data_IF_646570271427
#
_entry.id   IF_646570271427
#
_cell.length_a   1.000
_cell.length_b   1.000
_cell.length_c   1.000
_cell.angle_alpha   90.00
_cell.angle_beta   90.00
_cell.angle_gamma   90.00
#
_symmetry.space_group_name_H-M   'P 1'
#
loop_
_entity.id
_entity.type
_entity.pdbx_description
1 polymer ?
#
# COMPACT_ATOMS: atom_id res chain seq x y z
N UNK A 1 -15.23 30.60 10.93
CA UNK A 1 -13.70 30.35 11.06
C UNK A 1 -12.68 30.96 10.64
N UNK A 2 -11.74 31.59 11.65
CA UNK A 2 -10.84 32.30 10.93
C UNK A 2 -10.02 31.56 10.07
N UNK A 3 -9.53 31.62 8.87
CA UNK A 3 -8.74 31.57 8.22
C UNK A 3 -7.22 31.49 8.42
N UNK A 4 -6.59 30.65 9.36
CA UNK A 4 -5.21 30.94 9.86
C UNK A 4 -4.53 30.36 9.22
N UNK A 5 -3.86 30.48 8.30
CA UNK A 5 -2.65 30.22 7.52
C UNK A 5 -2.10 29.38 8.04
N UNK A 6 -1.56 27.66 7.83
CA UNK A 6 -0.96 27.04 8.53
C UNK A 6 0.62 27.71 8.44
N UNK A 7 1.31 27.81 9.19
CA UNK A 7 2.87 27.47 9.62
C UNK A 7 3.39 26.49 9.40
N UNK A 8 4.81 26.46 9.26
CA UNK A 8 5.72 25.40 8.56
C UNK A 8 6.66 25.25 9.63
N UNK A 9 7.03 24.12 10.23
CA UNK A 9 8.48 23.85 11.55
C UNK A 9 9.14 22.86 10.51
N UNK A 10 10.08 23.25 10.94
CA UNK A 10 10.78 22.18 9.90
C UNK A 10 12.51 22.66 10.26
N UNK A 11 13.00 23.13 11.93
CA UNK A 11 14.01 23.31 12.47
C UNK A 11 14.46 22.16 13.04
N UNK A 12 13.86 20.55 13.09
CA UNK A 12 14.51 19.32 12.84
C UNK A 12 15.32 19.02 12.06
N UNK A 13 15.25 19.21 10.60
CA UNK A 13 16.11 18.97 9.79
C UNK A 13 17.12 19.50 9.58
N UNK A 14 18.36 19.31 8.70
CA UNK A 14 19.64 19.79 8.30
C UNK A 14 19.31 20.85 8.04
N UNK A 15 20.47 21.56 7.82
CA UNK A 15 20.79 22.99 6.93
C UNK A 15 20.40 22.76 5.52
N UNK A 16 20.64 21.74 4.82
CA UNK A 16 20.28 21.04 3.39
C UNK A 16 18.97 21.01 3.42
N UNK A 17 18.23 20.19 4.59
CA UNK A 17 16.86 20.16 4.15
C UNK A 17 16.13 21.54 4.66
N UNK A 18 16.16 22.12 5.45
CA UNK A 18 15.83 23.24 5.86
C UNK A 18 15.30 24.56 4.54
N UNK A 19 16.81 24.53 3.88
CA UNK A 19 16.88 25.31 2.25
C UNK A 19 16.05 24.66 1.41
N UNK A 20 16.06 23.32 1.06
CA UNK A 20 14.80 22.67 0.73
C UNK A 20 13.36 22.69 0.74
N UNK A 21 12.89 22.67 2.09
CA UNK A 21 11.66 22.96 2.18
C UNK A 21 11.46 24.56 1.98
N UNK A 22 12.27 25.73 2.62
CA UNK A 22 11.89 26.99 2.21
C UNK A 22 11.75 27.10 0.80
N UNK A 23 12.91 26.80 -0.29
CA UNK A 23 12.39 26.24 -1.23
C UNK A 23 10.78 25.68 -1.57
N UNK A 24 10.59 24.50 -0.99
CA UNK A 24 9.69 24.30 -1.72
C UNK A 24 8.33 25.23 -1.23
N UNK A 25 8.30 25.41 -0.09
CA UNK A 25 7.18 26.18 0.71
C UNK A 25 6.93 27.73 -0.57
N UNK A 26 8.03 28.09 -1.00
CA UNK A 26 7.92 29.58 -1.53
C UNK A 26 7.33 29.04 -3.46
N UNK A 27 6.87 27.56 -3.72
CA UNK A 27 6.61 27.45 -4.90
C UNK A 27 5.56 26.78 -4.74
N UNK A 28 4.25 26.59 -3.38
CA UNK A 28 3.51 26.43 -3.08
C UNK A 28 2.45 27.31 -4.18
N UNK A 29 2.38 28.71 -4.06
CA UNK A 29 1.23 29.43 -5.09
C UNK A 29 1.64 29.48 -6.67
N UNK A 30 2.85 28.50 -7.00
CA UNK A 30 3.37 29.21 -8.51
C UNK A 30 3.51 27.46 -9.48
N UNK A 31 3.15 26.50 -8.58
CA UNK A 31 4.22 25.31 -9.38
C UNK A 31 4.01 25.41 -10.65
N UNK A 32 5.22 25.52 -11.27
CA UNK A 32 5.31 24.43 -12.77
C UNK A 32 6.60 23.80 -12.17
N UNK A 33 5.81 22.52 -12.61
CA UNK A 33 6.48 20.98 -11.54
C UNK A 33 7.90 20.87 -12.83
N UNK A 34 7.94 21.19 -13.81
CA UNK A 34 9.13 20.79 -14.89
C UNK A 34 10.67 21.17 -14.65
N UNK A 35 10.81 22.20 -13.65
CA UNK A 35 11.94 22.60 -13.41
C UNK A 35 12.57 22.10 -12.16
N UNK A 36 11.41 21.85 -10.77
CA UNK A 36 12.00 21.87 -9.73
C UNK A 36 13.09 20.59 -9.32
N UNK A 37 14.19 20.86 -8.30
CA UNK A 37 14.88 19.84 -7.78
C UNK A 37 14.43 18.62 -6.97
N UNK A 38 14.29 17.10 -7.65
CA UNK A 38 13.34 16.55 -7.13
C UNK A 38 13.95 16.36 -5.30
N UNK A 39 14.43 16.58 -4.71
CA UNK A 39 14.14 17.13 -3.40
C UNK A 39 13.28 17.98 -3.01
N UNK A 40 13.30 18.87 -3.86
CA UNK A 40 12.04 19.93 -3.57
C UNK A 40 10.52 19.69 -4.30
N UNK A 41 10.73 18.80 -5.53
CA UNK A 41 9.47 18.09 -5.39
C UNK A 41 9.23 16.72 -4.03
N UNK A 42 9.92 16.33 -3.53
CA UNK A 42 9.47 15.38 -3.03
C UNK A 42 8.54 16.30 -1.65
N UNK A 43 9.14 17.15 -1.36
CA UNK A 43 8.64 17.87 -0.25
C UNK A 43 6.92 18.06 -0.54
N UNK A 44 6.89 18.69 -1.62
CA UNK A 44 5.62 19.22 -2.23
C UNK A 44 4.75 17.79 -2.62
N UNK A 45 5.30 16.83 -3.06
CA UNK A 45 4.69 15.70 -2.96
C UNK A 45 4.23 14.97 -1.55
N UNK A 46 5.07 14.97 -0.41
CA UNK A 46 5.09 15.03 0.65
C UNK A 46 3.64 15.58 1.49
N UNK A 47 3.67 17.30 0.99
CA UNK A 47 2.47 18.01 1.81
C UNK A 47 1.57 17.70 1.11
N UNK A 48 1.30 17.32 -0.37
CA UNK A 48 0.41 17.17 -0.72
C UNK A 48 -0.72 15.62 -0.13
N UNK A 49 0.07 15.12 0.18
CA UNK A 49 -0.24 13.50 0.86
C UNK A 49 -0.78 13.87 2.32
N UNK A 50 -0.44 14.86 2.92
CA UNK A 50 -0.90 15.59 4.46
C UNK A 50 -2.14 16.85 4.27
N UNK A 51 -1.88 17.52 3.49
CA UNK A 51 -3.06 18.73 3.25
C UNK A 51 -4.28 18.30 2.69
N UNK A 52 -4.20 16.93 1.91
CA UNK A 52 -5.70 16.41 1.23
C UNK A 52 -6.54 15.81 2.08
N UNK A 53 -6.53 14.81 3.41
CA UNK A 53 -7.24 14.56 3.83
C UNK A 53 -7.72 13.08 3.80
N UNK A 54 -8.30 13.18 2.11
CA UNK A 54 -8.96 12.61 2.19
C UNK A 54 -9.04 12.04 0.91
N UNK A 55 -8.36 12.77 -0.47
CA UNK A 55 -8.17 12.78 -1.63
C UNK A 55 -6.83 13.00 -2.31
N UNK A 56 -5.90 12.09 -1.55
CA UNK A 56 -4.57 12.27 -2.33
C UNK A 56 -4.88 12.13 -3.76
N UNK A 57 -4.18 12.79 -4.04
CA UNK A 57 -4.52 12.99 -6.40
C UNK A 57 -3.16 12.03 -6.19
N UNK A 58 -4.06 10.79 -6.78
CA UNK A 58 -3.21 9.11 -7.23
C UNK A 58 -2.15 9.83 -8.68
N UNK A 59 -2.70 10.90 -9.35
CA UNK A 59 -2.34 11.30 -10.59
C UNK A 59 -0.79 12.28 -10.33
N UNK A 60 -0.57 12.82 -8.80
CA UNK A 60 0.39 13.25 -8.89
C UNK A 60 1.97 12.70 -9.28
N UNK A 61 2.10 11.66 -9.26
CA UNK A 61 3.05 10.44 -9.37
C UNK A 61 2.82 10.93 -11.41
N UNK A 62 1.74 10.45 -11.10
CA UNK A 62 1.89 10.60 -12.98
C UNK A 62 2.19 11.57 -13.61
N UNK A 63 1.85 12.38 -12.93
CA UNK A 63 2.53 14.25 -13.90
C UNK A 63 4.10 14.36 -13.49
N UNK A 64 4.53 13.98 -12.31
CA UNK A 64 5.23 13.68 -12.14
C UNK A 64 6.44 13.50 -13.33
N UNK A 65 6.11 11.96 -13.46
CA UNK A 65 6.63 10.97 -14.84
C UNK A 65 6.37 11.21 -15.81
N UNK A 66 5.10 12.27 -16.48
CA UNK A 66 5.11 12.92 -17.23
C UNK A 66 5.73 14.17 -17.60
N UNK A 67 6.45 14.80 -16.73
CA UNK A 67 6.82 16.20 -16.85
C UNK A 67 8.11 16.14 -16.90
N UNK A 68 8.85 15.44 -15.64
CA UNK A 68 10.16 15.27 -15.31
C UNK A 68 11.08 13.71 -16.22
N UNK A 69 10.01 12.42 -16.65
CA UNK A 69 10.57 11.24 -17.03
C UNK A 69 10.55 10.26 -15.23
N UNK A 70 10.58 9.05 -15.75
CA UNK A 70 10.95 7.82 -15.00
C UNK A 70 11.85 8.06 -14.20
N UNK A 71 13.08 8.54 -14.38
CA UNK A 71 14.14 8.42 -13.45
C UNK A 71 14.41 9.62 -12.45
N UNK A 72 13.77 11.14 -13.23
CA UNK A 72 13.22 11.73 -12.07
C UNK A 72 11.95 11.86 -11.09
N UNK A 73 11.29 10.67 -11.10
CA UNK A 73 10.36 10.32 -10.44
C UNK A 73 10.55 9.59 -9.33
N UNK A 74 11.74 8.66 -9.80
CA UNK A 74 12.59 7.70 -8.71
C UNK A 74 13.62 8.50 -8.21
N UNK A 75 14.13 9.58 -8.68
CA UNK A 75 14.71 10.75 -7.83
C UNK A 75 13.87 10.89 -6.51
N UNK A 76 12.88 11.38 -6.87
CA UNK A 76 11.67 12.28 -5.98
C UNK A 76 10.97 11.02 -4.91
N UNK A 77 10.73 9.76 -5.72
CA UNK A 77 10.92 8.81 -4.82
C UNK A 77 11.93 8.69 -3.36
N UNK A 78 12.81 8.43 -4.01
CA UNK A 78 13.95 8.67 -2.90
C UNK A 78 14.02 9.46 -1.87
N UNK A 79 13.69 10.28 -2.74
CA UNK A 79 13.56 11.71 -1.45
C UNK A 79 12.38 11.93 -0.52
N UNK A 80 11.07 11.43 -1.21
CA UNK A 80 10.33 11.24 0.01
C UNK A 80 10.61 10.01 0.65
N UNK A 81 11.35 9.24 0.63
CA UNK A 81 11.64 8.22 1.90
C UNK A 81 12.20 8.86 3.26
N UNK A 82 12.98 10.06 2.67
CA UNK A 82 13.99 10.52 4.15
C UNK A 82 13.02 11.33 4.37
N UNK A 83 11.95 11.99 4.50
CA UNK A 83 11.22 13.31 5.43
C UNK A 83 9.75 12.45 5.48
N UNK A 84 9.80 12.93 6.49
CA UNK A 84 8.37 12.76 6.95
C UNK A 84 7.22 14.20 7.60
N UNK A 85 6.17 14.45 7.87
CA UNK A 85 5.02 15.55 7.94
C UNK A 85 4.32 15.05 8.60
N UNK A 86 3.92 15.59 9.99
CA UNK A 86 2.83 15.47 10.57
C UNK A 86 2.35 16.86 10.78
N UNK A 87 1.24 17.20 11.07
CA UNK A 87 0.16 18.43 11.50
C UNK A 87 -0.03 18.17 12.69
N UNK A 88 0.33 19.07 13.40
CA UNK A 88 -0.04 19.82 14.98
C UNK A 88 -1.59 20.82 14.44
N UNK A 89 -2.85 19.69 14.97
CA UNK A 89 -3.91 20.42 14.68
C UNK A 89 -4.56 21.20 15.67
N UNK A 90 -3.74 21.25 16.47
CA UNK A 90 -3.98 22.03 17.47
C UNK A 90 -3.18 23.38 17.69
N UNK A 91 -2.18 23.21 16.94
CA UNK A 91 -1.28 24.70 17.03
C UNK A 91 -1.77 24.94 15.38
N UNK A 92 -2.26 23.66 14.56
CA UNK A 92 -2.25 24.36 13.14
C UNK A 92 -1.23 24.77 12.36
N UNK A 93 0.09 23.76 12.64
CA UNK A 93 1.62 23.87 12.33
C UNK A 93 1.76 22.11 11.44
N UNK A 94 2.23 22.57 10.63
CA UNK A 94 2.90 21.07 9.27
C UNK A 94 4.42 21.37 10.06
N UNK A 95 4.53 20.30 10.91
CA UNK A 95 6.02 19.76 10.98
C UNK A 95 6.62 18.83 9.91
N UNK A 96 7.78 19.25 9.40
CA UNK A 96 8.75 18.55 8.50
C UNK A 96 9.74 17.98 9.22
N UNK A 97 9.86 16.76 9.17
CA UNK A 97 10.76 16.08 9.82
C UNK A 97 11.72 15.15 8.95
N UNK A 98 13.02 14.78 9.48
CA UNK A 98 13.61 13.52 9.01
C UNK A 98 12.86 12.05 9.24
N UNK A 99 13.40 11.56 8.08
CA UNK A 99 12.36 10.13 8.45
C UNK A 99 13.14 9.40 9.43
N UNK A 100 12.87 8.84 10.03
CA UNK A 100 13.62 8.44 11.08
C UNK A 100 13.05 7.10 11.96
N UNK A 101 11.84 7.81 12.44
CA UNK A 101 10.67 6.89 13.71
C UNK A 101 9.83 6.33 12.64
N UNK A 102 9.59 5.12 12.81
CA UNK A 102 8.05 4.48 12.26
C UNK A 102 6.97 5.04 12.89
N UNK A 103 6.00 5.86 11.93
CA UNK A 103 4.90 6.39 12.50
C UNK A 103 3.98 5.02 12.95
N UNK A 104 3.07 5.32 13.75
CA UNK A 104 1.92 3.83 14.60
C UNK A 104 1.13 3.87 13.51
N UNK A 105 0.69 4.44 12.15
CA UNK A 105 0.09 3.92 10.96
C UNK A 105 0.36 3.87 9.98
N UNK A 106 0.77 3.24 9.15
CA UNK A 106 0.96 3.09 7.31
C UNK A 106 0.48 3.73 6.33
N UNK A 107 -1.10 3.95 6.79
CA UNK A 107 -1.93 4.05 6.00
C UNK A 107 -1.76 4.65 4.29
N UNK A 108 -0.76 5.78 4.83
CA UNK A 108 -0.73 6.76 3.81
C UNK A 108 0.77 6.66 2.82
N UNK A 109 1.46 5.97 3.09
CA UNK A 109 3.03 5.53 2.39
C UNK A 109 2.64 4.38 2.03
N UNK A 110 2.62 4.57 0.62
CA UNK A 110 2.92 3.25 -0.82
C UNK A 110 2.00 3.41 -1.54
N UNK A 111 0.84 4.70 -1.50
CA UNK A 111 -0.01 5.15 -2.89
C UNK A 111 1.08 5.34 -4.44
N UNK A 112 2.17 6.19 -3.68
CA UNK A 112 3.27 6.98 -4.29
C UNK A 112 4.01 5.66 -5.21
N UNK A 113 4.39 5.10 -4.21
CA UNK A 113 5.65 3.95 -4.42
C UNK A 113 4.57 3.05 -5.62
N UNK A 114 3.33 2.85 -5.31
CA UNK A 114 2.76 1.44 -5.78
C UNK A 114 2.02 2.15 -7.54
N UNK A 115 2.01 3.68 -7.40
CA UNK A 115 1.65 4.51 -8.71
C UNK A 115 3.27 4.34 -9.50
N UNK A 116 4.02 5.04 -8.72
CA UNK A 116 5.84 4.84 -9.74
C UNK A 116 5.99 3.10 -10.41
N UNK A 117 6.01 2.21 -8.83
CA UNK A 117 5.80 0.61 -9.60
C UNK A 117 5.08 0.95 -10.82
N UNK A 118 4.09 1.13 -10.83
CA UNK A 118 2.66 0.73 -12.64
C UNK A 118 4.37 1.36 -13.50
N UNK A 119 4.48 2.61 -13.60
CA UNK A 119 5.34 3.18 -14.38
C UNK A 119 6.63 2.10 -14.88
N UNK A 120 7.47 2.42 -14.02
CA UNK A 120 8.88 1.24 -13.63
C UNK A 120 8.42 -0.20 -14.88
N UNK A 121 7.13 -0.69 -14.64
CA UNK A 121 6.52 -1.88 -15.31
C UNK A 121 6.53 -1.52 -16.46
N UNK A 122 6.34 -1.01 -16.90
CA UNK A 122 5.85 -0.21 -18.26
C UNK A 122 7.62 0.38 -19.29
N UNK A 123 8.19 0.55 -18.77
CA UNK A 123 9.98 1.07 -18.72
C UNK A 123 10.50 0.31 -19.29
N UNK A 124 11.14 0.67 -20.90
CA UNK A 124 11.88 0.00 -21.77
C UNK A 124 13.56 -0.41 -20.73
N UNK A 125 13.67 -1.71 -21.23
CA UNK A 125 14.75 -2.25 -20.46
C UNK A 125 15.45 -1.63 -19.69
N UNK A 126 16.16 -0.80 -20.56
CA UNK A 126 17.59 0.52 -20.19
C UNK A 126 17.29 1.22 -19.44
N UNK A 127 16.37 1.90 -19.32
CA UNK A 127 15.28 2.90 -18.54
C UNK A 127 15.17 2.27 -17.30
N UNK A 128 14.54 1.23 -17.29
CA UNK A 128 14.25 0.05 -16.00
C UNK A 128 15.72 -0.07 -15.40
N UNK A 129 16.73 -0.39 -15.75
CA UNK A 129 17.76 -0.60 -15.21
C UNK A 129 18.55 0.08 -14.67
N UNK A 130 18.00 1.78 -15.00
CA UNK A 130 18.85 2.75 -14.37
C UNK A 130 17.98 3.25 -12.93
N UNK A 131 16.78 3.26 -13.60
CA UNK A 131 16.20 3.61 -11.94
C UNK A 131 16.39 2.47 -10.87
N UNK A 132 16.30 1.06 -11.39
CA UNK A 132 16.32 0.01 -10.64
C UNK A 132 17.60 0.36 -9.74
N UNK A 133 19.27 0.52 -10.57
CA UNK A 133 20.18 0.93 -9.89
C UNK A 133 20.13 1.89 -8.74
N UNK A 134 19.29 3.26 -8.98
CA UNK A 134 19.13 4.18 -8.49
C UNK A 134 18.47 3.85 -6.62
N UNK A 135 17.44 2.94 -6.98
CA UNK A 135 16.50 2.96 -6.15
C UNK A 135 17.43 1.77 -5.03
N UNK A 136 18.21 0.87 -5.64
CA UNK A 136 19.04 -0.52 -4.73
C UNK A 136 19.94 0.66 -4.04
N UNK A 137 20.95 1.77 -4.69
CA UNK A 137 21.83 2.43 -3.93
C UNK A 137 21.39 3.63 -2.54
N UNK A 138 20.05 3.68 -3.38
CA UNK A 138 19.45 4.71 -2.19
C UNK A 138 18.94 3.73 -0.60
N UNK A 139 19.12 2.20 -0.91
CA UNK A 139 18.76 1.97 0.35
C UNK A 139 19.58 1.64 1.94
N UNK A 140 20.69 2.24 1.35
CA UNK A 140 21.80 1.98 2.87
C UNK A 140 21.57 3.40 3.50
N UNK A 141 20.72 4.52 3.03
CA UNK A 141 20.49 5.96 3.15
C UNK A 141 19.47 5.95 3.46
N UNK A 142 18.13 5.01 3.18
CA UNK A 142 16.98 5.21 3.72
C UNK A 142 16.40 4.47 5.49
N UNK A 143 15.86 5.06 6.26
CA UNK A 143 15.28 4.42 6.94
C UNK A 143 14.70 2.59 6.96
N UNK A 144 15.09 2.35 7.85
CA UNK A 144 14.77 0.60 8.19
C UNK A 144 13.63 0.53 8.06
N UNK A 145 12.62 1.10 8.28
CA UNK A 145 11.48 0.65 8.49
C UNK A 145 10.62 1.23 6.91
N UNK A 146 11.26 2.38 6.14
CA UNK A 146 11.08 2.43 4.53
C UNK A 146 11.36 1.27 3.77
N UNK A 147 12.82 0.82 3.92
CA UNK A 147 13.31 -0.23 3.02
C UNK A 147 12.38 -0.85 2.36
N UNK A 148 11.49 -1.89 3.26
CA UNK A 148 10.34 -2.26 2.70
C UNK A 148 9.47 -1.87 1.00
N UNK A 149 9.66 -0.92 1.30
CA UNK A 149 8.81 -0.03 0.46
C UNK A 149 9.48 0.06 -1.00
N UNK A 150 11.32 0.62 -1.07
CA UNK A 150 11.95 -0.09 -2.23
C UNK A 150 11.64 -1.60 -2.70
N UNK A 151 11.91 -2.30 -2.02
CA UNK A 151 11.78 -3.93 -2.69
C UNK A 151 10.44 -3.73 -3.31
N UNK A 152 9.17 -3.13 -2.85
CA UNK A 152 8.01 -3.37 -3.40
C UNK A 152 7.61 -2.72 -4.68
N UNK A 153 8.93 -1.78 -5.21
CA UNK A 153 9.12 -1.05 -6.09
C UNK A 153 9.61 -1.95 -7.50
N UNK A 154 10.66 -3.00 -7.11
CA UNK A 154 11.71 -3.94 -7.72
C UNK A 154 10.89 -5.62 -7.26
N UNK A 155 10.08 -6.01 -7.77
CA UNK A 155 9.15 -7.03 -7.95
C UNK A 155 9.81 -8.26 -8.76
N UNK A 156 11.07 -7.50 -9.84
CA UNK A 156 11.21 -8.55 -10.54
C UNK A 156 13.11 -8.74 -10.25
N UNK A 157 13.36 -8.37 -8.58
CA UNK A 157 14.44 -8.42 -8.21
C UNK A 157 14.20 -9.04 -6.64
N UNK A 158 13.38 -9.88 -6.50
CA UNK A 158 13.13 -10.45 -5.24
C UNK A 158 14.07 -11.17 -4.04
N UNK A 159 15.55 -10.48 -4.21
CA UNK A 159 16.92 -10.67 -3.31
C UNK A 159 16.83 -9.80 -2.94
N UNK A 160 16.35 -8.44 -3.64
CA UNK A 160 16.19 -7.10 -2.25
C UNK A 160 15.47 -7.22 -1.06
N UNK A 161 13.89 -7.99 -1.45
CA UNK A 161 12.75 -8.29 -0.66
C UNK A 161 13.84 -8.92 0.45
N UNK A 162 14.31 -9.94 -0.02
CA UNK A 162 14.93 -11.12 0.80
C UNK A 162 16.17 -10.49 1.74
N UNK A 163 16.64 -9.96 1.12
CA UNK A 163 17.93 -9.08 1.96
C UNK A 163 17.56 -7.99 3.00
N UNK A 164 16.66 -7.82 2.52
CA UNK A 164 15.81 -6.60 3.47
C UNK A 164 14.82 -7.17 4.78
N UNK A 165 14.33 -8.33 4.37
CA UNK A 165 13.90 -9.25 5.30
C UNK A 165 14.62 -10.20 7.24
N UNK A 166 15.50 -10.67 5.93
CA UNK A 166 16.42 -11.38 6.79
C UNK A 166 17.44 -10.44 7.75
N UNK A 167 17.09 -9.15 7.61
CA UNK A 167 18.28 -7.24 8.01
C UNK A 167 16.86 -7.47 9.20
N UNK A 168 15.58 -7.41 8.81
CA UNK A 168 14.75 -6.91 9.68
C UNK A 168 13.58 -7.32 10.42
N UNK A 169 13.82 -9.30 10.46
CA UNK A 169 13.40 -9.89 10.98
C UNK A 169 13.45 -10.26 12.33
N UNK A 170 14.13 -9.78 13.06
CA UNK A 170 15.04 -9.30 14.77
C UNK A 170 14.72 -8.84 15.16
N UNK A 171 13.93 -7.49 14.66
CA UNK A 171 13.88 -5.68 15.06
C UNK A 171 12.06 -6.20 15.64
N UNK A 172 12.13 -5.41 16.57
CA UNK A 172 10.74 -5.27 17.17
C UNK A 172 9.93 -4.27 16.45
N UNK A 173 8.41 -4.54 15.82
CA UNK A 173 7.92 -3.75 15.29
C UNK A 173 8.49 -3.00 14.30
N UNK A 174 8.24 -3.75 13.30
CA UNK A 174 8.09 -3.03 11.69
C UNK A 174 6.90 -2.97 11.05
N UNK A 175 6.12 -1.96 11.14
CA UNK A 175 5.08 -2.14 10.43
C UNK A 175 4.93 -2.41 9.00
N UNK A 176 6.31 -2.18 8.13
CA UNK A 176 6.38 -2.20 7.25
C UNK A 176 6.85 -3.68 6.53
N UNK A 177 7.03 -4.28 7.30
CA UNK A 177 7.33 -6.15 7.19
C UNK A 177 6.62 -6.72 6.41
N UNK A 178 4.61 -5.85 6.48
CA UNK A 178 3.57 -6.74 5.76
C UNK A 178 4.06 -6.23 3.90
N UNK A 179 4.88 -5.20 3.46
CA UNK A 179 4.95 -5.00 2.41
C UNK A 179 5.96 -6.16 1.59
N UNK A 180 6.45 -6.73 2.58
CA UNK A 180 7.67 -7.61 1.79
C UNK A 180 6.82 -9.00 1.75
N UNK A 181 5.91 -9.14 2.21
CA UNK A 181 4.97 -10.34 1.73
C UNK A 181 4.63 -10.15 0.34
N UNK A 182 4.34 -9.08 -0.35
CA UNK A 182 3.75 -9.15 -2.04
C UNK A 182 5.31 -9.81 -2.40
N UNK A 183 6.33 -9.16 -2.25
CA UNK A 183 7.03 -9.22 -3.45
C UNK A 183 8.21 -10.42 -3.04
N UNK A 184 8.57 -11.07 -1.90
CA UNK A 184 9.32 -11.89 -1.10
C UNK A 184 8.19 -13.57 -2.13
N UNK A 185 9.69 -13.98 -2.50
CA UNK A 185 9.29 -15.55 -3.04
C UNK A 185 10.32 -16.81 -2.54
N UNK A 186 10.85 -15.92 -1.38
CA UNK A 186 11.38 -17.50 -0.78
C UNK A 186 10.29 -17.79 0.38
N UNK A 187 9.79 -19.50 0.04
CA UNK A 187 9.04 -19.99 1.50
C UNK A 187 9.42 -19.51 2.57
N UNK A 188 10.40 -19.86 3.23
CA UNK A 188 10.97 -19.15 4.71
C UNK A 188 11.00 -17.76 4.95
N UNK A 189 11.23 -17.07 3.96
CA UNK A 189 10.86 -16.05 4.12
C UNK A 189 9.19 -15.37 4.58
N UNK A 190 8.93 -15.69 3.37
CA UNK A 190 7.59 -15.81 3.54
C UNK A 190 6.83 -16.29 4.66
N UNK A 191 6.87 -17.96 5.32
CA UNK A 191 6.58 -18.11 6.72
C UNK A 191 6.93 -17.53 7.70
N UNK A 192 8.47 -16.96 7.89
CA UNK A 192 8.91 -16.42 9.08
C UNK A 192 8.41 -14.49 9.07
N UNK A 193 7.90 -13.91 8.04
CA UNK A 193 7.04 -13.18 7.75
C UNK A 193 5.55 -12.92 8.17
N UNK A 194 5.00 -14.27 7.76
CA UNK A 194 3.86 -14.62 8.48
C UNK A 194 3.67 -14.67 9.89
N UNK A 195 4.39 -14.70 10.41
CA UNK A 195 4.48 -14.78 12.20
C UNK A 195 4.33 -13.50 12.58
N UNK A 196 4.66 -12.28 12.06
CA UNK A 196 4.46 -11.10 12.23
C UNK A 196 3.54 -10.26 11.94
N UNK A 197 2.32 -10.83 12.91
CA UNK A 197 0.97 -10.25 13.01
C UNK A 197 1.13 -8.77 13.67
N UNK A 198 0.94 -7.71 12.27
CA UNK A 198 0.27 -6.63 12.77
C UNK A 198 -0.94 -6.19 13.41
N UNK A 199 -1.75 -5.99 13.99
CA UNK A 199 -3.00 -5.26 14.47
C UNK A 199 -3.87 -4.50 13.50
N UNK A 200 -2.89 -4.23 12.75
CA UNK A 200 -4.03 -3.67 11.49
C UNK A 200 -3.41 -3.65 10.38
N UNK A 201 -4.20 -5.17 9.81
CA UNK A 201 -3.68 -5.81 8.25
C UNK A 201 -3.77 -4.89 7.64
N UNK A 202 -3.27 -5.13 6.39
CA UNK A 202 -3.07 -3.74 5.48
C UNK A 202 -4.10 -4.06 4.84
N UNK A 203 -4.53 -5.16 4.98
CA UNK A 203 -5.96 -5.77 3.60
C UNK A 203 -7.40 -5.56 4.43
N UNK A 204 -7.25 -4.71 5.88
CA UNK A 204 -8.59 -4.05 5.75
C UNK A 204 -8.55 -2.45 6.47
N UNK A 205 -7.04 -1.84 5.70
CA UNK A 205 -7.13 -0.57 5.45
C UNK A 205 -8.19 -0.12 5.19
N UNK A 206 -9.06 1.26 5.56
CA UNK A 206 -9.72 1.49 4.91
C UNK A 206 -9.40 2.75 3.70
N UNK A 207 -7.92 3.10 3.58
CA UNK A 207 -7.47 4.08 2.35
C UNK A 207 -6.74 3.02 1.72
N UNK A 208 -6.50 1.97 1.83
CA UNK A 208 -5.56 1.16 0.75
C UNK A 208 -5.54 0.07 0.73
N UNK A 209 -6.88 -1.05 1.95
CA UNK A 209 -6.88 -2.50 1.52
C UNK A 209 -7.18 -2.83 0.24
N UNK A 210 -8.25 -2.25 -0.71
CA UNK A 210 -8.51 -2.63 -1.85
C UNK A 210 -7.40 -2.47 -2.62
N UNK A 211 -6.10 -1.64 -2.82
CA UNK A 211 -5.24 -1.26 -3.72
C UNK A 211 -4.11 -2.29 -2.83
N UNK A 212 -3.75 -2.82 -1.75
CA UNK A 212 -3.05 -3.83 -1.20
C UNK A 212 -3.77 -5.07 -1.68
N UNK A 213 -4.79 -5.48 -1.58
CA UNK A 213 -5.64 -6.14 -1.84
C UNK A 213 -4.86 -7.35 -3.94
N UNK A 214 -5.96 -5.59 -4.74
CA UNK A 214 -5.40 -5.71 -5.93
C UNK A 214 -3.66 -6.07 -6.12
N UNK A 215 -3.04 -5.03 -5.78
CA UNK A 215 -1.80 -6.02 -5.58
C UNK A 215 -0.68 -6.81 -5.27
N UNK A 216 -1.29 -7.99 -4.12
CA UNK A 216 -1.03 -8.73 -3.80
C UNK A 216 -1.57 -9.94 -4.83
N UNK A 217 -2.99 -9.75 -5.53
CA UNK A 217 -3.51 -10.55 -6.59
C UNK A 217 -2.93 -10.74 -7.90
N UNK A 218 -2.36 -9.10 -8.18
CA UNK A 218 -1.42 -8.96 -9.61
C UNK A 218 0.03 -10.06 -9.36
N UNK A 219 0.51 -9.91 -8.38
CA UNK A 219 1.83 -10.66 -8.12
C UNK A 219 1.61 -11.65 -8.00
N UNK A 220 0.73 -12.37 -6.92
CA UNK A 220 0.69 -13.93 -6.62
C UNK A 220 0.01 -14.37 -7.38
N UNK A 221 -1.33 -13.91 -8.04
CA UNK A 221 -2.09 -14.59 -8.58
C UNK A 221 -3.09 -15.44 -7.48
N UNK A 222 -3.72 -16.55 -7.92
CA UNK A 222 -4.68 -17.13 -7.39
C UNK A 222 -3.83 -17.86 -6.16
N UNK A 223 -2.74 -18.44 -5.85
CA UNK A 223 -2.30 -18.40 -4.97
C UNK A 223 -1.86 -17.58 -3.59
N UNK A 224 -2.42 -16.41 -3.76
CA UNK A 224 -2.40 -15.24 -2.69
C UNK A 224 -3.89 -15.48 -1.94
N UNK A 225 -4.75 -16.26 -2.55
CA UNK A 225 -6.58 -16.05 -1.79
C UNK A 225 -6.54 -16.63 -0.65
N UNK A 226 -5.57 -17.75 -0.39
CA UNK A 226 -5.25 -18.23 1.43
C UNK A 226 -5.35 -17.21 2.29
N UNK A 227 -4.67 -15.84 1.45
CA UNK A 227 -4.22 -14.99 2.77
C UNK A 227 -5.02 -13.44 3.31
N UNK A 228 -6.19 -13.94 2.26
CA UNK A 228 -7.18 -13.00 1.91
C UNK A 228 -8.13 -13.69 3.83
N UNK A 229 -8.36 -14.75 3.92
CA UNK A 229 -8.92 -15.52 4.72
C UNK A 229 -9.67 -15.32 6.17
N UNK A 230 -8.41 -14.40 6.72
CA UNK A 230 -8.78 -13.60 8.17
C UNK A 230 -9.65 -12.18 8.26
N UNK A 231 -9.30 -11.29 6.74
CA UNK A 231 -9.82 -9.94 6.11
C UNK A 231 -11.33 -10.10 5.32
N UNK A 232 -11.88 -11.60 4.73
CA UNK A 232 -12.82 -11.58 3.96
C UNK A 232 -14.17 -10.66 4.30
N UNK A 233 -14.29 -10.65 5.82
CA UNK A 233 -15.12 -9.87 6.18
C UNK A 233 -15.30 -8.44 5.57
N UNK A 234 -13.86 -7.78 5.56
CA UNK A 234 -13.79 -6.46 5.44
C UNK A 234 -14.25 -6.25 3.97
N UNK A 235 -14.61 -4.93 4.47
CA UNK A 235 -15.52 -4.50 2.71
C UNK A 235 -14.47 -4.33 1.67
N UNK A 236 -13.40 -4.06 2.03
CA UNK A 236 -12.26 -3.57 1.08
C UNK A 236 -11.48 -5.12 0.32
N UNK A 237 -11.06 -6.20 1.23
CA UNK A 237 -11.06 -7.34 0.84
C UNK A 237 -12.27 -7.97 0.16
N UNK A 238 -13.42 -8.08 0.25
CA UNK A 238 -14.27 -8.49 0.14
C UNK A 238 -14.89 -7.79 -1.41
N UNK A 239 -14.51 -6.29 -1.48
CA UNK A 239 -14.76 -6.25 -2.55
C UNK A 239 -13.92 -6.72 -3.98
N UNK A 240 -12.49 -6.69 -3.36
CA UNK A 240 -11.54 -7.61 -4.34
C UNK A 240 -11.97 -8.57 -4.93
N UNK A 241 -12.32 -9.71 -3.83
CA UNK A 241 -12.56 -11.26 -4.06
C UNK A 241 -13.82 -11.39 -4.98
N UNK A 242 -14.70 -10.71 -4.86
CA UNK A 242 -16.21 -10.12 -6.25
C UNK A 242 -15.65 -10.46 -7.33
N UNK A 243 -14.27 -9.85 -7.40
CA UNK A 243 -14.16 -10.16 -9.15
C UNK A 243 -13.84 -11.15 -9.54
N UNK A 244 -13.22 -12.04 -8.50
CA UNK A 244 -11.83 -13.22 -9.15
C UNK A 244 -13.00 -14.34 -9.74
N UNK A 245 -12.97 -14.81 -10.15
CA UNK A 245 -13.88 -15.63 -11.18
C UNK A 245 -12.61 -17.16 -10.74
N UNK A 246 -12.69 -17.67 -9.56
CA UNK A 246 -11.91 -18.58 -8.57
C UNK A 246 -12.79 -19.21 -7.68
N UNK A 247 -13.12 -20.56 -7.50
CA UNK A 247 -13.98 -21.56 -6.62
C UNK A 247 -13.61 -20.93 -5.48
N UNK A 248 -12.59 -20.86 -5.04
CA UNK A 248 -11.62 -20.51 -3.19
C UNK A 248 -11.92 -19.55 -2.84
N UNK A 249 -12.33 -17.98 -3.98
CA UNK A 249 -12.67 -16.46 -3.83
C UNK A 249 -14.28 -16.79 -3.50
N UNK A 250 -14.64 -17.24 -3.91
CA UNK A 250 -16.37 -17.37 -4.13
C UNK A 250 -16.52 -18.42 -2.39
N UNK A 251 -16.03 -19.44 -2.14
CA UNK A 251 -15.57 -19.92 -0.80
C UNK A 251 -15.45 -19.06 0.47
N UNK A 252 -14.74 -18.24 0.04
CA UNK A 252 -14.21 -17.25 1.45
C UNK A 252 -15.67 -16.05 1.54
N UNK A 253 -16.33 -15.72 0.63
CA UNK A 253 -17.06 -14.64 0.37
C UNK A 253 -18.60 -15.39 1.10
N UNK A 254 -18.82 -16.88 0.62
CA UNK A 254 -19.61 -17.69 1.61
C UNK A 254 -20.09 -17.58 2.50
N UNK A 255 -18.24 -18.01 2.79
CA UNK A 255 -18.27 -17.96 4.84
C UNK A 255 -18.49 -17.00 5.21
N UNK A 256 -18.42 -15.71 5.00
CA UNK A 256 -19.07 -14.59 5.29
C UNK A 256 -19.90 -13.87 5.26
N UNK A 257 -20.77 -14.32 4.20
CA UNK A 257 -22.23 -14.13 3.46
C UNK A 257 -23.15 -13.73 5.24
N UNK A 258 -23.15 -14.53 5.64
CA UNK A 258 -24.07 -13.76 6.88
C UNK A 258 -23.50 -13.21 7.65
N UNK A 259 -22.61 -12.37 7.95
CA UNK A 259 -21.95 -11.24 8.86
C UNK A 259 -23.13 -10.46 8.72
N UNK A 260 -22.91 -9.36 7.75
CA UNK A 260 -23.64 -8.02 7.68
C UNK A 260 -24.05 -8.27 5.66
N UNK A 261 -25.58 -7.22 5.94
CA UNK A 261 -25.40 -7.59 4.68
C UNK A 261 -25.31 -6.99 2.98
N UNK A 262 -24.10 -6.26 3.36
CA UNK A 262 -22.84 -5.95 2.27
C UNK A 262 -22.19 -7.32 2.02
N UNK A 263 -21.98 -8.15 3.16
CA UNK A 263 -21.13 -9.38 2.46
C UNK A 263 -22.06 -10.27 1.74
N UNK A 264 -23.16 -10.83 2.47
CA UNK A 264 -24.37 -10.95 1.17
C UNK A 264 -24.35 -10.49 0.06
N UNK A 265 -24.75 -9.19 -0.14
CA UNK A 265 -24.89 -8.70 -1.20
C UNK A 265 -23.73 -8.48 -2.06
N UNK A 266 -22.27 -8.84 -1.77
CA UNK A 266 -21.37 -9.00 -2.46
C UNK A 266 -20.99 -10.55 -3.08
N UNK A 267 -21.28 -11.35 -2.13
CA UNK A 267 -21.46 -12.52 -2.07
C UNK A 267 -22.60 -13.26 -3.59
N UNK A 268 -23.73 -12.55 -3.02
CA UNK A 268 -25.13 -12.55 -4.12
C UNK A 268 -23.95 -12.30 -5.49
N UNK A 269 -23.27 -10.87 -5.54
CA UNK A 269 -23.03 -10.35 -7.10
C UNK A 269 -21.81 -11.36 -7.70
N UNK A 270 -21.14 -11.90 -6.88
CA UNK A 270 -19.93 -12.97 -7.61
C UNK A 270 -20.25 -14.21 -7.82
N UNK A 271 -21.48 -14.80 -6.97
CA UNK A 271 -21.99 -15.80 -7.60
C UNK A 271 -22.89 -15.78 -9.21
N UNK A 272 -23.68 -14.63 -8.94
CA UNK A 272 -24.20 -14.18 -10.43
C UNK A 272 -22.86 -14.07 -11.15
N UNK A 273 -22.35 -13.30 -10.70
CA UNK A 273 -21.08 -12.73 -12.74
C UNK A 273 -20.22 -14.02 -12.80
N UNK A 274 -19.83 -15.13 -11.52
CA UNK A 274 -19.29 -16.68 -11.35
C UNK A 274 -20.03 -17.52 -11.62
N UNK A 275 -21.11 -17.98 -11.73
CA UNK A 275 -22.27 -19.07 -11.18
C UNK A 275 -21.46 -20.77 -11.36
N UNK A 276 -19.82 -20.84 -12.31
CA UNK A 276 -19.30 -22.20 -12.34
C UNK A 276 -18.72 -22.37 -11.63
N UNK A 277 -17.73 -21.16 -10.84
CA UNK A 277 -17.16 -21.01 -9.77
C UNK A 277 -17.46 -21.09 -8.30
N UNK A 278 -19.20 -20.46 -8.36
CA UNK A 278 -19.82 -20.69 -7.10
C UNK A 278 -20.38 -21.98 -7.23
N UNK A 279 -20.89 -22.68 -8.04
CA UNK A 279 -21.47 -24.19 -7.87
C UNK A 279 -20.10 -25.31 -7.52
N UNK A 280 -18.67 -24.64 -8.06
CA UNK A 280 -17.40 -25.53 -7.43
C UNK A 280 -17.28 -25.24 -6.06
N UNK A 281 -17.44 -23.89 -5.40
CA UNK A 281 -16.99 -23.62 -4.01
C UNK A 281 -18.17 -24.31 -3.53
N UNK A 282 -19.82 -24.05 -3.50
CA UNK A 282 -20.85 -24.85 -2.76
C UNK A 282 -20.78 -26.15 -3.02
N UNK A 283 -20.19 -26.75 -3.96
CA UNK A 283 -19.84 -28.45 -3.24
C UNK A 283 -18.98 -28.53 -2.86
N UNK A 284 -17.62 -28.13 -2.38
CA UNK A 284 -16.73 -27.94 -1.59
C UNK A 284 -17.01 -27.86 -0.42
N UNK A 285 -18.01 -26.75 0.03
CA UNK A 285 -18.13 -26.46 1.39
C UNK A 285 -19.47 -27.32 1.78
N UNK A 286 -20.50 -27.70 1.00
CA UNK A 286 -21.26 -29.30 1.35
C UNK A 286 -20.33 -30.18 1.61
N UNK A 287 -19.44 -30.53 0.73
CA UNK A 287 -18.45 -31.56 1.12
C UNK A 287 -17.45 -31.91 2.25
N UNK A 288 -17.38 -30.66 2.66
CA UNK A 288 -16.68 -30.09 4.19
C UNK A 288 -17.25 -30.81 5.03
N UNK A 289 -17.14 -31.60 5.62
CA UNK A 289 -18.13 -31.93 7.44
C UNK A 289 -17.78 -31.04 8.61
N UNK A 290 -17.28 -30.26 8.21
CA UNK A 290 -17.40 -29.08 9.16
C UNK A 290 -18.49 -28.71 9.78
N UNK A 291 -18.36 -28.62 11.18
CA UNK A 291 -20.14 -28.24 11.90
C UNK A 291 -20.83 -26.85 11.43
N UNK A 292 -19.62 -25.72 10.48
CA UNK A 292 -20.23 -24.37 10.30
C UNK A 292 -20.58 -24.67 9.26
N UNK A 293 -20.98 -25.77 8.53
CA UNK A 293 -21.76 -25.60 7.00
C UNK A 293 -23.14 -25.67 7.29
N UNK A 294 -23.61 -25.66 8.81
CA UNK A 294 -25.09 -25.50 8.61
C UNK A 294 -25.44 -23.99 9.42
N UNK A 295 -24.48 -23.07 9.04
CA UNK A 295 -24.63 -21.44 9.62
C UNK A 295 -25.38 -21.04 7.90
N UNK A 296 -25.18 -21.70 6.83
CA UNK A 296 -24.94 -21.54 5.81
C UNK A 296 -26.97 -21.26 5.63
N UNK A 297 -27.41 -22.46 5.86
CA UNK A 297 -28.56 -22.79 6.07
C UNK A 297 -29.73 -22.06 7.21
N UNK A 298 -29.57 -21.45 8.05
CA UNK A 298 -29.97 -20.99 8.93
C UNK A 298 -29.92 -18.80 8.60
N UNK A 299 -28.93 -18.86 8.12
CA UNK A 299 -28.89 -16.71 7.39
C UNK A 299 -30.30 -17.38 6.26
N UNK A 300 -30.24 -17.89 5.13
CA UNK A 300 -31.33 -17.98 4.40
C UNK A 300 -32.90 -18.30 4.94
N UNK A 301 -32.97 -18.84 5.84
CA UNK A 301 -34.11 -19.50 6.88
C UNK A 301 -35.04 -18.08 7.79
N UNK A 302 -34.10 -17.12 7.86
CA UNK A 302 -34.45 -16.00 9.45
C UNK A 302 -35.26 -14.82 8.02
N UNK A 303 -35.04 -14.75 6.95
CA UNK A 303 -35.70 -13.51 6.18
C UNK A 303 -36.93 -13.91 5.25
N UNK A 304 -37.87 -15.29 6.05
CA UNK A 304 -39.26 -15.39 5.59
C UNK A 304 -40.43 -14.95 6.46
#
# INVERSE_FOLDING_TARGET
RDNKTATFDFSACSLEWQNTVAQAISQIDGLKTTQLPSPVMAVLTALEMKCTRYKVREDVMDQIVQEGGLEYATDVIIHLQQIDIKWDYANNVIIILPSGIAPDYLEQYSRFELRLRKHLSLAEESLWQKCAQKLIAAIPHIPEWRQPLIALLLPEKPEIAHEIAQRLLGQKKLPSLEWLKIVATDEHILASLEKYHEPYAIFDDYYCGAIWSATVLQEQGVAALPRFAPYTASDYCADVLRHINHPFALTLLIRVAGHTKRCHDRMTKACAAFPHAAMAALTELLGQKEENSWQIGRASCRER
#
